data_IF_407701665679
#
_entry.id   IF_407701665679
#
_cell.length_a   1.000
_cell.length_b   1.000
_cell.length_c   1.000
_cell.angle_alpha   90.00
_cell.angle_beta   90.00
_cell.angle_gamma   90.00
#
_symmetry.space_group_name_H-M   'P 1'
#
loop_
_entity.id
_entity.type
_entity.pdbx_description
1 polymer ?
#
# COMPACT_ATOMS: atom_id res chain seq x y z
N UNK A 1 -75.51 -65.49 35.57
CA UNK A 1 -74.60 -63.99 35.43
C UNK A 1 -73.01 -63.90 35.97
N UNK A 2 -72.34 -64.38 36.05
CA UNK A 2 -70.56 -64.24 36.17
C UNK A 2 -69.84 -63.85 35.02
N UNK A 3 -70.19 -64.28 34.12
CA UNK A 3 -69.49 -64.34 33.16
C UNK A 3 -69.34 -63.38 32.03
N UNK A 4 -70.07 -62.35 32.22
CA UNK A 4 -69.84 -61.44 31.37
C UNK A 4 -70.24 -59.81 32.28
N UNK A 5 -69.45 -59.18 33.30
CA UNK A 5 -68.76 -58.70 34.28
C UNK A 5 -67.62 -58.57 34.00
N UNK A 6 -66.88 -59.90 34.03
CA UNK A 6 -65.18 -59.43 33.89
C UNK A 6 -64.63 -58.98 32.27
N UNK A 7 -65.26 -59.03 31.50
CA UNK A 7 -65.05 -58.73 30.28
C UNK A 7 -64.93 -57.24 29.39
N UNK A 8 -65.81 -56.24 30.35
CA UNK A 8 -66.08 -54.80 30.40
C UNK A 8 -64.45 -54.30 31.26
N UNK A 9 -64.35 -54.89 32.52
CA UNK A 9 -63.50 -54.37 33.33
C UNK A 9 -61.85 -54.11 32.06
N UNK A 10 -61.66 -54.99 32.11
CA UNK A 10 -60.41 -55.21 31.08
C UNK A 10 -60.21 -54.03 29.95
N UNK A 11 -61.26 -54.17 29.43
CA UNK A 11 -61.24 -52.83 28.27
C UNK A 11 -61.19 -51.44 28.56
N UNK A 12 -61.76 -51.20 30.33
CA UNK A 12 -61.76 -49.70 30.34
C UNK A 12 -60.27 -49.83 31.39
N UNK A 13 -59.52 -50.61 31.72
CA UNK A 13 -58.03 -50.29 32.18
C UNK A 13 -56.87 -50.15 31.24
N UNK A 14 -57.18 -50.26 29.93
CA UNK A 14 -55.90 -50.45 29.01
C UNK A 14 -56.34 -48.91 27.90
N UNK A 15 -57.48 -48.04 27.79
CA UNK A 15 -57.74 -47.35 27.12
C UNK A 15 -57.13 -45.76 28.19
N UNK A 16 -55.97 -45.71 28.97
CA UNK A 16 -55.47 -44.22 29.51
C UNK A 16 -53.94 -44.60 28.75
N UNK A 17 -53.53 -45.82 28.80
CA UNK A 17 -52.55 -46.24 28.68
C UNK A 17 -51.55 -45.62 26.72
N UNK A 18 -52.72 -45.51 26.48
CA UNK A 18 -52.50 -45.64 24.72
C UNK A 18 -52.67 -43.86 24.39
N UNK A 19 -53.22 -42.85 25.41
CA UNK A 19 -53.71 -41.43 25.36
C UNK A 19 -51.44 -41.08 24.93
N UNK A 20 -50.47 -41.51 25.95
CA UNK A 20 -48.97 -40.78 25.65
C UNK A 20 -48.37 -40.80 24.06
N UNK A 21 -49.06 -42.26 23.88
CA UNK A 21 -48.15 -42.59 22.81
C UNK A 21 -48.90 -41.79 20.83
N UNK A 22 -49.95 -41.16 21.22
CA UNK A 22 -50.36 -40.74 20.34
C UNK A 22 -50.35 -38.72 20.39
N UNK A 23 -49.89 -38.51 21.81
CA UNK A 23 -49.27 -37.19 22.10
C UNK A 23 -48.07 -37.21 21.54
N UNK A 24 -47.12 -37.76 22.11
CA UNK A 24 -45.48 -38.17 21.51
C UNK A 24 -45.60 -38.36 20.34
N UNK A 25 -46.37 -38.74 19.21
CA UNK A 25 -46.42 -38.73 18.13
C UNK A 25 -46.25 -37.44 17.37
N UNK A 26 -47.50 -36.92 17.60
CA UNK A 26 -47.76 -35.13 17.51
C UNK A 26 -46.60 -34.95 17.96
N UNK A 27 -46.08 -34.81 19.34
CA UNK A 27 -45.39 -33.97 19.77
C UNK A 27 -43.59 -34.09 18.89
N UNK A 28 -43.24 -35.00 18.17
CA UNK A 28 -42.49 -35.70 18.09
C UNK A 28 -42.06 -34.88 16.86
N UNK A 29 -43.42 -34.78 16.05
CA UNK A 29 -43.52 -34.06 14.41
C UNK A 29 -43.27 -32.37 14.75
N UNK A 30 -43.96 -31.48 15.85
CA UNK A 30 -43.78 -30.34 15.95
C UNK A 30 -42.26 -29.72 16.33
N UNK A 31 -41.67 -31.11 17.23
CA UNK A 31 -40.17 -30.45 16.88
C UNK A 31 -39.41 -31.04 16.52
N UNK A 32 -39.66 -32.04 15.40
CA UNK A 32 -38.93 -32.09 13.61
C UNK A 32 -39.22 -31.31 13.05
N UNK A 33 -40.29 -30.75 12.93
CA UNK A 33 -41.29 -29.60 11.81
C UNK A 33 -40.42 -28.12 12.13
N UNK A 34 -40.40 -27.74 14.03
CA UNK A 34 -39.25 -26.50 14.29
C UNK A 34 -37.76 -26.87 14.03
N UNK A 35 -37.27 -27.92 14.02
CA UNK A 35 -35.96 -28.01 13.71
C UNK A 35 -35.55 -28.06 12.30
N UNK A 36 -36.40 -28.24 11.54
CA UNK A 36 -36.19 -27.98 9.83
C UNK A 36 -36.55 -26.61 9.78
N UNK A 37 -37.49 -26.27 10.05
CA UNK A 37 -37.98 -24.63 9.91
C UNK A 37 -36.99 -23.70 10.69
N UNK A 38 -36.50 -23.63 11.47
CA UNK A 38 -35.27 -23.31 12.66
C UNK A 38 -33.79 -23.42 11.11
N UNK A 39 -33.68 -24.41 11.15
CA UNK A 39 -32.20 -25.15 10.11
C UNK A 39 -32.52 -24.36 8.88
N UNK A 40 -33.84 -24.61 8.22
CA UNK A 40 -33.87 -23.69 6.96
C UNK A 40 -33.96 -21.79 7.11
N UNK A 41 -34.26 -21.38 8.23
CA UNK A 41 -34.28 -20.11 8.27
C UNK A 41 -32.42 -19.87 8.89
N UNK A 42 -31.64 -20.64 9.47
CA UNK A 42 -30.29 -19.98 9.59
C UNK A 42 -29.58 -20.82 8.19
N UNK A 43 -30.06 -21.32 7.28
CA UNK A 43 -29.58 -21.14 5.87
C UNK A 43 -29.87 -19.94 5.24
N UNK A 44 -30.69 -19.46 5.31
CA UNK A 44 -31.39 -18.37 4.84
C UNK A 44 -30.84 -17.16 4.68
N UNK A 45 -30.71 -16.73 6.50
CA UNK A 45 -29.69 -16.13 6.78
C UNK A 45 -28.41 -15.53 6.08
N UNK A 46 -27.73 -17.13 5.95
CA UNK A 46 -26.58 -17.30 5.80
C UNK A 46 -26.20 -17.15 4.49
N UNK A 47 -27.02 -16.66 3.30
CA UNK A 47 -27.21 -16.46 2.28
C UNK A 47 -27.69 -15.99 1.64
N UNK A 48 -28.62 -14.87 2.10
CA UNK A 48 -29.46 -13.79 1.60
C UNK A 48 -28.93 -12.76 0.16
N UNK A 49 -30.00 -12.85 -0.96
CA UNK A 49 -29.42 -12.35 -2.38
C UNK A 49 -29.39 -10.79 -2.29
N UNK A 50 -30.23 -10.22 -1.10
CA UNK A 50 -30.49 -8.68 -0.99
C UNK A 50 -31.05 -8.35 -0.13
N UNK A 51 -30.59 -7.31 1.13
CA UNK A 51 -31.50 -6.42 2.24
C UNK A 51 -32.90 -6.46 2.19
N UNK A 52 -33.58 -6.69 0.82
CA UNK A 52 -34.43 -6.87 1.17
C UNK A 52 -35.42 -8.09 1.10
N UNK A 53 -34.61 -9.21 0.81
CA UNK A 53 -34.87 -10.85 0.79
C UNK A 53 -34.30 -10.86 2.63
N UNK A 54 -33.02 -10.32 3.06
CA UNK A 54 -32.89 -10.42 4.89
C UNK A 54 -33.99 -9.95 5.38
N UNK A 55 -34.66 -8.72 5.18
CA UNK A 55 -35.57 -7.97 5.67
C UNK A 55 -36.82 -9.24 5.83
N UNK A 56 -37.19 -9.60 4.35
CA UNK A 56 -38.25 -10.64 4.43
C UNK A 56 -37.79 -12.06 4.84
N UNK A 57 -36.27 -12.36 5.37
CA UNK A 57 -36.38 -13.38 6.47
C UNK A 57 -36.54 -12.90 8.08
N UNK A 58 -36.39 -11.75 8.24
CA UNK A 58 -36.75 -11.24 9.12
C UNK A 58 -38.36 -11.49 9.99
N UNK A 59 -39.38 -11.42 9.03
CA UNK A 59 -40.84 -11.20 8.88
C UNK A 59 -40.85 -12.77 8.99
N UNK A 60 -40.21 -13.91 7.94
CA UNK A 60 -40.22 -15.56 8.26
C UNK A 60 -40.00 -15.25 10.20
N UNK A 61 -38.95 -15.25 10.44
CA UNK A 61 -38.62 -15.45 11.83
C UNK A 61 -39.58 -14.81 12.51
N UNK A 62 -40.42 -13.84 12.81
CA UNK A 62 -41.22 -13.17 13.69
C UNK A 62 -42.57 -14.26 13.47
N UNK A 63 -42.89 -14.49 12.30
CA UNK A 63 -43.74 -15.73 11.83
C UNK A 63 -44.04 -17.09 12.58
N UNK A 64 -42.32 -17.13 12.22
CA UNK A 64 -41.82 -18.82 13.11
C UNK A 64 -42.26 -18.79 14.19
N UNK A 65 -41.81 -17.55 15.23
CA UNK A 65 -42.01 -17.48 16.62
C UNK A 65 -43.37 -17.70 17.14
N UNK A 66 -44.41 -16.98 16.25
CA UNK A 66 -45.69 -16.86 16.60
C UNK A 66 -46.23 -17.72 16.69
N UNK A 67 -46.08 -18.41 15.56
CA UNK A 67 -46.51 -19.91 15.04
C UNK A 67 -46.43 -21.21 16.15
N UNK A 68 -44.92 -20.97 16.56
CA UNK A 68 -44.74 -22.19 17.68
C UNK A 68 -44.34 -21.63 19.29
N UNK A 69 -44.72 -20.46 19.37
CA UNK A 69 -45.33 -19.80 20.74
C UNK A 69 -46.01 -20.80 21.78
N UNK A 70 -47.42 -21.07 21.55
CA UNK A 70 -48.54 -21.90 21.74
C UNK A 70 -47.39 -23.54 22.31
N UNK A 71 -46.19 -23.73 21.73
CA UNK A 71 -45.55 -25.16 22.16
C UNK A 71 -44.44 -24.75 22.75
N UNK A 72 -44.11 -23.34 23.12
CA UNK A 72 -42.85 -23.28 24.38
C UNK A 72 -42.92 -24.13 25.16
N UNK A 73 -43.18 -24.94 25.90
CA UNK A 73 -43.02 -25.58 27.14
C UNK A 73 -42.54 -26.98 26.38
N UNK A 74 -42.96 -27.38 25.26
CA UNK A 74 -42.67 -28.78 24.99
C UNK A 74 -41.35 -28.31 24.31
N UNK A 75 -40.90 -27.51 23.43
CA UNK A 75 -39.33 -27.13 21.95
C UNK A 75 -38.65 -26.82 23.67
N UNK A 76 -38.58 -26.07 24.78
CA UNK A 76 -37.96 -25.88 25.69
C UNK A 76 -37.22 -27.11 26.42
N UNK A 77 -37.90 -28.56 26.42
CA UNK A 77 -37.52 -29.40 26.79
C UNK A 77 -36.80 -30.52 25.63
N UNK A 78 -37.03 -30.20 24.50
CA UNK A 78 -36.76 -31.10 23.42
C UNK A 78 -35.49 -30.56 22.80
N UNK A 79 -35.17 -28.90 22.74
CA UNK A 79 -34.31 -28.52 22.04
C UNK A 79 -32.89 -28.24 22.56
N UNK A 80 -32.52 -29.04 24.11
CA UNK A 80 -31.07 -29.10 24.66
C UNK A 80 -30.07 -29.04 24.13
N UNK A 81 -29.23 -28.26 24.28
CA UNK A 81 -28.94 -27.41 25.56
C UNK A 81 -29.78 -26.17 25.21
N UNK A 82 -30.30 -25.67 24.26
CA UNK A 82 -31.04 -24.94 23.69
C UNK A 82 -32.69 -24.73 23.56
N UNK A 83 -33.43 -23.55 24.33
CA UNK A 83 -34.47 -23.60 24.77
C UNK A 83 -34.70 -22.47 23.26
N UNK A 84 -36.34 -22.46 23.77
CA UNK A 84 -37.08 -21.53 22.30
C UNK A 84 -36.99 -20.22 21.92
N UNK A 85 -36.68 -19.81 23.19
CA UNK A 85 -36.34 -17.99 23.60
C UNK A 85 -34.59 -18.17 22.80
N UNK A 86 -33.80 -19.02 23.61
CA UNK A 86 -32.41 -18.95 22.30
C UNK A 86 -32.00 -19.10 21.35
N UNK A 87 -33.16 -20.40 20.97
CA UNK A 87 -33.06 -20.53 19.24
C UNK A 87 -33.82 -19.38 18.46
N UNK A 88 -34.55 -18.72 18.91
CA UNK A 88 -34.82 -16.93 18.21
C UNK A 88 -34.01 -16.06 18.49
N UNK A 89 -33.03 -15.99 19.63
CA UNK A 89 -32.09 -15.11 20.16
C UNK A 89 -31.23 -15.30 18.75
N UNK A 90 -30.23 -16.82 18.78
CA UNK A 90 -29.33 -16.70 17.67
C UNK A 90 -29.91 -16.47 16.37
N UNK A 91 -31.53 -16.59 16.13
CA UNK A 91 -31.38 -16.24 14.52
C UNK A 91 -31.43 -14.60 14.53
N UNK A 92 -31.88 -14.28 16.04
CA UNK A 92 -31.97 -12.39 15.73
C UNK A 92 -30.29 -12.21 15.30
N UNK A 93 -30.00 -12.66 16.18
CA UNK A 93 -28.35 -12.47 16.50
C UNK A 93 -27.52 -12.62 14.89
N UNK A 94 -27.83 -13.84 14.42
CA UNK A 94 -27.39 -14.37 13.02
C UNK A 94 -27.75 -13.35 11.85
N UNK A 95 -28.87 -12.99 12.50
CA UNK A 95 -30.09 -11.76 11.32
C UNK A 95 -28.97 -10.22 11.47
N UNK A 96 -29.13 -9.61 12.86
CA UNK A 96 -28.41 -8.56 13.09
C UNK A 96 -27.17 -8.57 12.70
N UNK A 97 -26.09 -9.60 12.87
CA UNK A 97 -24.54 -9.58 11.97
C UNK A 97 -24.71 -9.15 10.46
N UNK A 98 -26.00 -9.79 9.84
CA UNK A 98 -26.06 -9.84 8.59
C UNK A 98 -26.51 -8.74 7.87
N UNK A 99 -27.05 -8.34 8.93
CA UNK A 99 -27.74 -6.54 8.09
C UNK A 99 -26.81 -5.56 8.37
N UNK A 100 -25.72 -5.99 9.22
CA UNK A 100 -24.85 -4.80 9.37
C UNK A 100 -24.06 -4.97 8.47
N UNK A 101 -23.80 -6.06 7.75
CA UNK A 101 -22.59 -6.40 7.17
C UNK A 101 -23.28 -6.04 5.93
N UNK A 102 -24.66 -6.00 5.30
CA UNK A 102 -25.35 -5.20 4.61
C UNK A 102 -25.25 -3.68 4.36
N UNK A 103 -25.60 -3.26 5.39
CA UNK A 103 -25.17 -2.01 5.59
C UNK A 103 -23.72 -0.81 5.41
N UNK A 104 -22.91 -1.63 5.94
CA UNK A 104 -21.38 -1.64 5.80
C UNK A 104 -21.43 -1.80 4.30
N UNK A 105 -21.71 -2.50 3.42
CA UNK A 105 -21.95 -2.34 2.11
C UNK A 105 -21.98 -1.49 1.20
N UNK A 106 -23.24 -0.65 1.70
CA UNK A 106 -24.02 0.45 1.19
C UNK A 106 -22.88 1.28 1.17
N UNK A 107 -22.54 1.57 2.54
CA UNK A 107 -21.81 2.86 2.50
C UNK A 107 -20.64 2.65 1.80
N UNK A 108 -19.54 1.61 2.09
CA UNK A 108 -18.57 1.29 0.97
C UNK A 108 -18.86 1.48 -0.42
N UNK A 109 -19.90 1.54 -0.65
CA UNK A 109 -20.52 1.31 -2.10
C UNK A 109 -20.37 2.64 -2.63
N UNK A 110 -21.02 4.02 -1.71
CA UNK A 110 -20.90 5.44 -1.43
C UNK A 110 -19.97 5.98 -2.05
N UNK A 111 -18.89 5.44 -0.79
CA UNK A 111 -17.76 6.07 -0.48
C UNK A 111 -16.98 5.89 -1.99
N UNK A 112 -16.67 4.54 -2.28
CA UNK A 112 -16.06 3.90 -2.84
C UNK A 112 -16.61 4.74 -4.94
N UNK A 113 -17.74 4.97 -4.61
CA UNK A 113 -18.39 5.44 -5.55
C UNK A 113 -17.76 7.11 -6.36
N UNK A 114 -17.89 7.73 -4.80
CA UNK A 114 -17.26 9.14 -5.04
C UNK A 114 -15.94 8.94 -5.00
N UNK A 115 -14.99 8.12 -4.23
CA UNK A 115 -13.58 7.96 -4.82
C UNK A 115 -13.25 8.17 -6.21
N UNK A 116 -14.30 7.15 -6.87
CA UNK A 116 -14.24 6.44 -8.24
C UNK A 116 -14.16 7.85 -8.84
N UNK A 117 -14.90 9.19 -8.74
CA UNK A 117 -15.54 10.26 -9.69
C UNK A 117 -14.27 11.00 -9.71
N UNK A 118 -13.48 11.01 -8.05
CA UNK A 118 -12.54 11.95 -7.95
C UNK A 118 -11.08 11.16 -9.07
N UNK A 119 -10.98 9.63 -8.77
CA UNK A 119 -10.10 9.64 -9.71
C UNK A 119 -10.00 9.50 -10.80
N UNK A 120 -11.14 9.72 -11.49
CA UNK A 120 -11.28 9.88 -13.10
C UNK A 120 -10.57 11.68 -13.53
N UNK A 121 -11.06 12.24 -12.32
CA UNK A 121 -10.75 13.83 -12.24
C UNK A 121 -9.36 13.75 -12.13
N UNK A 122 -8.56 13.29 -11.05
CA UNK A 122 -7.12 13.49 -11.18
C UNK A 122 -6.57 12.67 -12.47
N UNK A 123 -7.10 11.44 -13.17
CA UNK A 123 -6.25 10.60 -13.91
C UNK A 123 -6.24 11.45 -15.32
N UNK A 124 -7.42 12.53 -15.60
CA UNK A 124 -7.53 13.21 -16.40
C UNK A 124 -6.60 14.64 -16.24
N UNK A 125 -6.57 15.08 -15.04
CA UNK A 125 -5.89 16.27 -14.85
C UNK A 125 -3.88 15.88 -15.17
N UNK A 126 -3.66 15.00 -14.45
CA UNK A 126 -2.44 14.30 -15.00
C UNK A 126 -2.08 14.17 -16.09
N UNK A 127 -2.74 13.70 -16.77
CA UNK A 127 -2.58 13.13 -18.61
C UNK A 127 -2.36 14.76 -18.96
N UNK A 128 -2.97 15.94 -18.83
CA UNK A 128 -2.78 16.97 -19.21
C UNK A 128 -1.59 17.42 -18.77
N UNK A 129 -0.97 17.47 -17.29
CA UNK A 129 -0.11 17.85 -16.76
C UNK A 129 0.92 17.11 -17.48
N UNK A 130 1.04 16.22 -17.51
CA UNK A 130 2.26 14.83 -18.36
C UNK A 130 2.23 15.65 -19.69
N UNK A 131 1.59 15.70 -20.55
CA UNK A 131 1.52 16.31 -21.60
C UNK A 131 2.43 17.74 -21.76
N UNK A 132 1.72 18.39 -20.62
CA UNK A 132 2.30 19.62 -21.14
C UNK A 132 3.49 20.21 -20.61
N UNK A 133 4.33 19.29 -19.25
CA UNK A 133 5.76 18.73 -18.93
C UNK A 133 6.17 18.05 -19.94
N UNK A 134 6.03 17.44 -20.80
CA UNK A 134 6.81 17.19 -22.07
C UNK A 134 7.04 17.98 -22.55
N UNK A 135 6.09 18.34 -23.33
CA UNK A 135 6.25 19.85 -24.28
C UNK A 135 6.73 21.22 -23.50
N UNK A 136 7.07 21.04 -22.83
CA UNK A 136 8.00 22.30 -21.90
C UNK A 136 9.21 21.82 -21.88
N UNK A 137 9.31 20.54 -21.59
CA UNK A 137 11.00 19.90 -21.40
C UNK A 137 11.56 20.48 -22.92
N UNK A 138 10.92 19.95 -24.02
CA UNK A 138 11.51 19.88 -25.65
C UNK A 138 12.16 21.54 -25.85
N UNK A 139 11.08 22.58 -24.97
CA UNK A 139 10.69 23.98 -25.28
C UNK A 139 12.26 24.59 -24.05
N UNK A 140 11.98 24.25 -23.34
CA UNK A 140 12.93 25.15 -21.94
C UNK A 140 14.04 25.54 -22.13
N UNK A 141 14.99 24.94 -23.38
CA UNK A 141 16.73 24.74 -23.15
C UNK A 141 17.31 26.02 -23.25
N UNK A 142 16.76 27.40 -23.58
CA UNK A 142 17.31 28.84 -23.31
C UNK A 142 16.13 30.26 -22.77
N UNK A 143 15.13 29.65 -22.27
CA UNK A 143 14.01 30.66 -21.49
C UNK A 143 14.07 30.41 -20.09
N UNK A 144 14.45 31.22 -19.51
CA UNK A 144 14.44 31.32 -18.10
C UNK A 144 12.49 31.63 -17.57
N UNK A 145 12.34 31.89 -18.24
CA UNK A 145 10.30 31.95 -17.78
C UNK A 145 9.57 30.80 -18.24
N UNK A 146 10.36 30.35 -18.89
CA UNK A 146 9.44 29.01 -19.64
C UNK A 146 10.27 27.57 -18.23
N UNK A 147 11.38 27.85 -18.18
CA UNK A 147 11.89 26.86 -16.84
C UNK A 147 11.44 27.11 -15.89
N UNK A 148 10.66 28.99 -15.41
CA UNK A 148 9.98 28.60 -14.18
C UNK A 148 9.04 28.03 -14.48
N UNK A 149 8.33 28.09 -15.66
CA UNK A 149 6.91 26.92 -16.02
C UNK A 149 6.91 25.76 -16.09
N UNK A 150 7.84 25.16 -16.21
CA UNK A 150 8.14 23.61 -16.47
C UNK A 150 8.27 23.44 -14.70
N UNK A 151 9.11 24.04 -14.04
CA UNK A 151 9.48 23.68 -12.58
C UNK A 151 7.69 23.72 -12.25
N UNK A 152 6.95 25.04 -11.86
CA UNK A 152 5.76 24.67 -11.22
C UNK A 152 4.27 23.79 -11.84
N UNK A 153 4.83 23.21 -13.15
CA UNK A 153 4.19 21.86 -14.00
C UNK A 153 4.78 20.93 -13.37
N UNK A 154 5.63 20.84 -13.60
CA UNK A 154 6.11 19.63 -12.50
C UNK A 154 5.70 19.59 -11.24
N UNK A 155 6.24 19.93 -10.65
CA UNK A 155 5.34 20.41 -9.06
C UNK A 155 3.98 20.18 -8.40
N UNK A 156 3.36 20.91 -9.68
CA UNK A 156 1.37 20.60 -9.70
C UNK A 156 1.80 18.76 -10.41
N UNK A 157 2.42 18.49 -11.33
CA UNK A 157 2.22 17.02 -11.83
C UNK A 157 2.39 15.88 -10.41
N UNK A 158 3.48 16.53 -9.95
CA UNK A 158 3.87 15.03 -8.92
C UNK A 158 3.03 15.30 -7.49
N UNK A 159 2.10 16.17 -7.04
CA UNK A 159 1.32 16.59 -5.99
C UNK A 159 0.18 16.21 -6.40
N UNK A 160 -0.58 15.91 -7.46
CA UNK A 160 -1.24 15.35 -8.27
C UNK A 160 -1.54 13.75 -8.53
N UNK A 161 0.03 13.38 -9.50
CA UNK A 161 0.19 11.79 -8.96
C UNK A 161 0.28 11.69 -7.84
N UNK A 162 0.65 11.96 -6.57
CA UNK A 162 0.51 11.16 -5.24
C UNK A 162 -0.83 11.53 -5.04
N UNK A 163 -1.50 12.47 -5.15
CA UNK A 163 -3.11 12.17 -4.78
C UNK A 163 -3.39 11.37 -4.80
N UNK A 164 -3.67 10.90 -6.71
CA UNK A 164 -4.04 9.89 -7.16
C UNK A 164 -3.84 8.33 -6.66
N UNK A 165 -2.26 8.63 -6.18
CA UNK A 165 -2.02 7.18 -5.99
C UNK A 165 -2.77 6.66 -4.74
N UNK A 166 -2.08 7.41 -3.84
CA UNK A 166 -2.90 7.82 -2.25
C UNK A 166 -4.28 7.22 -2.18
N UNK A 167 -5.37 7.37 -3.44
CA UNK A 167 -6.65 6.92 -3.41
C UNK A 167 -6.87 6.05 -4.24
N UNK A 168 -5.80 5.64 -5.10
CA UNK A 168 -6.09 3.83 -5.83
C UNK A 168 -5.58 3.14 -5.18
N UNK A 169 -4.43 3.87 -4.16
CA UNK A 169 -4.05 2.34 -2.79
C UNK A 169 -5.23 2.43 -1.54
N UNK A 170 -5.52 3.28 -1.25
CA UNK A 170 -6.87 3.66 0.08
C UNK A 170 -7.84 2.82 -0.54
N UNK A 171 -8.08 3.15 -1.65
CA UNK A 171 -9.78 2.05 -2.82
C UNK A 171 -9.65 0.81 -2.35
N UNK A 172 -7.89 0.16 -3.02
CA UNK A 172 -7.04 -1.46 -2.75
C UNK A 172 -7.64 -1.33 -1.25
N UNK A 173 -7.62 -0.88 -0.42
CA UNK A 173 -7.30 -1.54 1.03
C UNK A 173 -8.68 -1.03 1.19
N UNK A 174 -9.64 -0.75 1.01
CA UNK A 174 -10.93 -0.75 1.22
C UNK A 174 -11.63 -1.67 0.70
N UNK A 175 -11.56 -2.52 -0.18
CA UNK A 175 -11.87 -3.81 -1.11
C UNK A 175 -11.72 -5.22 -0.27
N UNK A 176 -10.26 -5.10 0.18
CA UNK A 176 -9.89 -6.20 0.82
C UNK A 176 -8.97 -5.88 2.63
N UNK A 177 -9.75 -5.83 2.85
CA UNK A 177 -9.68 -5.20 4.94
C UNK A 177 -8.64 -6.88 5.10
N UNK A 178 -7.60 -6.18 5.99
CA UNK A 178 -7.46 -7.56 6.55
C UNK A 178 -7.89 -9.25 6.64
N UNK A 179 -8.95 -9.38 7.25
CA UNK A 179 -8.84 -10.13 7.41
C UNK A 179 -9.88 -10.92 5.68
N UNK A 180 -9.44 -10.20 4.91
CA UNK A 180 -9.78 -11.00 3.57
C UNK A 180 -8.74 -11.12 2.61
N UNK A 181 -7.66 -10.46 3.45
CA UNK A 181 -6.14 -11.21 3.45
C UNK A 181 -5.72 -12.21 3.51
N UNK A 182 -6.14 -12.83 5.02
CA UNK A 182 -5.40 -13.75 5.62
C UNK A 182 -5.95 -15.06 5.08
N UNK A 183 -7.07 -15.09 4.12
CA UNK A 183 -7.82 -16.34 4.09
C UNK A 183 -8.36 -16.25 2.89
N UNK A 184 -8.55 -17.85 1.98
CA UNK A 184 -9.56 -18.27 0.94
C UNK A 184 -11.00 -17.06 0.40
N UNK A 185 -11.04 -16.73 -0.26
CA UNK A 185 -12.45 -16.21 -0.25
C UNK A 185 -13.67 -16.82 -1.07
N UNK A 186 -15.01 -17.09 -0.42
CA UNK A 186 -15.70 -17.88 -1.49
C UNK A 186 -16.24 -17.17 -2.44
N UNK A 187 -16.86 -18.02 -3.16
CA UNK A 187 -17.60 -17.07 -4.26
C UNK A 187 -18.21 -15.98 -4.21
N UNK A 188 -19.21 -16.27 -3.17
CA UNK A 188 -20.15 -15.63 -2.89
C UNK A 188 -19.74 -14.22 -2.18
N UNK A 189 -18.12 -14.10 -1.52
CA UNK A 189 -17.75 -12.64 -0.78
C UNK A 189 -16.38 -12.22 -2.58
N UNK A 190 -16.48 -12.93 -3.33
CA UNK A 190 -15.22 -12.50 -4.80
C UNK A 190 -17.00 -11.71 -5.34
N UNK A 191 -17.83 -12.46 -5.21
CA UNK A 191 -18.52 -11.52 -6.13
C UNK A 191 -19.15 -10.25 -5.57
N UNK A 192 -19.71 -10.22 -4.14
CA UNK A 192 -19.79 -8.84 -3.78
C UNK A 192 -18.22 -7.79 -3.34
N UNK A 193 -17.09 -8.18 -4.00
CA UNK A 193 -16.45 -7.32 -3.79
C UNK A 193 -16.18 -6.53 -5.43
N UNK A 194 -16.57 -7.77 -6.07
CA UNK A 194 -16.16 -7.53 -7.63
C UNK A 194 -17.40 -6.27 -8.11
N UNK A 195 -18.76 -6.53 -7.36
CA UNK A 195 -19.90 -5.76 -7.64
C UNK A 195 -19.61 -4.30 -6.44
N UNK A 196 -18.78 -3.97 -5.79
CA UNK A 196 -18.22 -2.36 -5.48
C UNK A 196 -18.02 -2.01 -6.03
N UNK A 197 -17.23 -2.15 -7.43
CA UNK A 197 -16.40 -1.25 -8.45
C UNK A 197 -17.32 -1.43 -9.61
N UNK A 198 -17.57 -2.50 -10.25
CA UNK A 198 -17.91 -2.68 -11.39
C UNK A 198 -16.86 -2.78 -12.01
N UNK A 199 -17.06 -3.35 -13.78
CA UNK A 199 -16.22 -3.76 -14.95
C UNK A 199 -14.78 -2.49 -15.21
N UNK A 200 -15.11 -0.99 -14.75
CA UNK A 200 -13.95 -0.28 -14.94
C UNK A 200 -13.03 -0.26 -14.08
N UNK A 201 -11.59 -1.38 -14.29
CA UNK A 201 -10.94 -2.40 -13.14
C UNK A 201 -9.87 -1.57 -12.31
N UNK A 202 -10.30 -2.41 -11.31
CA UNK A 202 -9.10 -1.55 -9.91
C UNK A 202 -7.77 -1.93 -10.82
N UNK A 203 -7.54 -3.26 -11.62
CA UNK A 203 -6.20 -3.46 -12.09
C UNK A 203 -5.95 -2.30 -13.51
N UNK A 204 -7.00 -1.78 -13.94
CA UNK A 204 -6.57 -1.03 -14.89
C UNK A 204 -6.03 0.20 -14.58
N UNK A 205 -6.60 0.98 -13.07
CA UNK A 205 -6.34 2.06 -12.22
C UNK A 205 -4.44 2.22 -12.07
N UNK A 206 -4.75 0.62 -11.52
CA UNK A 206 -3.05 0.27 -10.54
C UNK A 206 -2.23 0.33 -12.33
N UNK A 207 -2.52 -0.49 -13.37
CA UNK A 207 -1.73 -0.20 -14.42
C UNK A 207 -1.07 0.98 -14.70
N UNK A 208 -2.73 1.88 -14.60
CA UNK A 208 -2.61 3.38 -15.34
C UNK A 208 -1.43 4.27 -14.73
N UNK A 209 -2.23 3.92 -13.27
CA UNK A 209 -1.17 4.22 -12.09
C UNK A 209 1.07 4.21 -12.08
N UNK A 210 0.75 3.34 -12.41
CA UNK A 210 2.46 2.71 -12.72
C UNK A 210 3.03 3.30 -14.02
N UNK A 211 1.98 3.16 -15.15
CA UNK A 211 2.59 3.94 -16.29
C UNK A 211 2.52 4.92 -16.44
N UNK A 212 1.73 6.32 -15.22
CA UNK A 212 1.85 7.67 -15.58
C UNK A 212 3.61 7.71 -14.75
N UNK A 213 3.62 6.86 -13.67
CA UNK A 213 4.86 7.39 -12.55
C UNK A 213 6.08 7.20 -13.28
N UNK A 214 6.29 5.99 -14.31
CA UNK A 214 7.51 5.52 -15.05
C UNK A 214 7.26 6.96 -16.04
N UNK A 215 6.43 7.39 -16.77
CA UNK A 215 6.58 8.60 -17.93
C UNK A 215 7.08 9.83 -16.82
N UNK A 216 6.33 10.00 -15.89
CA UNK A 216 7.05 11.61 -15.25
C UNK A 216 8.59 11.42 -14.47
N UNK A 217 9.00 10.19 -13.97
CA UNK A 217 10.64 9.90 -14.29
C UNK A 217 11.08 10.01 -15.52
N UNK A 218 10.78 9.26 -16.40
CA UNK A 218 11.60 9.64 -17.64
C UNK A 218 11.61 10.57 -18.19
N UNK A 219 10.10 11.95 -18.25
CA UNK A 219 10.59 13.11 -18.83
C UNK A 219 10.33 14.18 -18.02
N UNK A 220 10.86 14.16 -16.31
CA UNK A 220 11.44 15.26 -15.60
C UNK A 220 13.17 14.60 -14.75
N UNK A 221 13.44 15.55 -14.26
CA UNK A 221 14.80 15.52 -13.62
C UNK A 221 14.20 15.02 -12.28
N UNK A 222 14.89 14.43 -11.67
CA UNK A 222 14.34 14.13 -10.03
C UNK A 222 15.80 15.31 -9.23
N UNK A 223 15.03 16.02 -7.80
CA UNK A 223 15.83 16.51 -7.31
C UNK A 223 15.87 15.45 -6.18
N UNK A 224 17.05 15.77 -5.58
CA UNK A 224 17.41 14.89 -4.25
C UNK A 224 16.02 15.16 -3.07
N UNK A 225 15.73 16.27 -2.67
CA UNK A 225 14.74 16.12 -1.95
C UNK A 225 13.30 15.88 -2.66
N UNK A 226 13.04 14.91 -4.00
CA UNK A 226 11.84 14.41 -4.29
C UNK A 226 12.15 13.39 -3.97
N UNK A 227 13.60 12.52 -3.90
CA UNK A 227 13.63 11.13 -4.06
C UNK A 227 13.14 10.12 -2.78
N UNK A 228 13.15 10.71 -1.65
CA UNK A 228 12.50 10.15 -0.42
C UNK A 228 11.16 9.81 -0.79
N UNK A 229 10.02 11.16 -0.95
CA UNK A 229 8.83 10.87 -0.87
C UNK A 229 8.82 9.44 -2.00
N UNK A 230 9.32 10.18 -3.63
CA UNK A 230 9.03 9.24 -4.77
C UNK A 230 9.42 7.55 -4.33
N UNK A 231 10.33 7.23 -3.56
CA UNK A 231 11.02 5.72 -3.12
C UNK A 231 10.12 5.62 -1.98
N UNK A 232 9.70 6.08 -0.97
CA UNK A 232 8.81 5.63 -0.57
C UNK A 232 7.03 5.01 -0.47
N UNK A 233 6.69 5.87 -1.72
CA UNK A 233 6.12 5.89 -2.39
C UNK A 233 6.01 4.08 -3.74
N UNK A 234 6.68 4.04 -4.14
CA UNK A 234 6.78 2.83 -4.43
C UNK A 234 7.10 1.64 -4.44
N UNK A 235 8.09 2.11 -2.88
CA UNK A 235 8.08 0.82 -1.96
C UNK A 235 6.61 0.03 -1.40
N UNK A 236 6.17 1.81 -0.69
CA UNK A 236 4.91 0.79 0.01
C UNK A 236 3.43 0.24 -1.05
N UNK A 237 3.92 0.59 -2.19
CA UNK A 237 2.83 0.58 -2.99
C UNK A 237 3.04 -1.13 -3.72
N UNK A 238 4.44 -1.12 -4.09
CA UNK A 238 5.24 -2.77 -4.15
C UNK A 238 4.96 -3.79 -3.06
N UNK A 239 4.59 -3.12 -1.41
CA UNK A 239 4.92 -4.03 -0.60
C UNK A 239 3.21 -4.50 -0.68
N UNK A 240 1.96 -3.59 -0.84
CA UNK A 240 0.99 -3.44 -0.47
C UNK A 240 0.43 -4.50 -1.96
N UNK A 241 0.85 -4.21 -3.20
CA UNK A 241 0.44 -4.93 -4.25
C UNK A 241 0.70 -6.59 -4.18
N UNK A 242 2.26 -6.91 -3.56
CA UNK A 242 3.03 -8.23 -3.38
C UNK A 242 1.94 -9.02 -2.32
N UNK A 243 0.89 -8.33 -1.30
CA UNK A 243 0.07 -8.75 0.05
C UNK A 243 -0.95 -8.69 -1.09
N UNK A 244 -1.68 -7.96 -1.77
CA UNK A 244 -3.22 -8.26 -2.07
C UNK A 244 -3.32 -8.37 -4.11
N UNK A 245 -2.52 -8.38 -5.06
CA UNK A 245 -2.34 -8.27 -6.08
C UNK A 245 -2.74 -9.79 -6.88
N UNK A 246 -2.69 -10.59 -6.22
CA UNK A 246 -2.76 -11.93 -6.70
C UNK A 246 -4.23 -12.25 -6.03
N UNK A 247 -4.70 -11.58 -4.70
CA UNK A 247 -6.12 -11.77 -5.30
C UNK A 247 -6.90 -11.00 -6.18
N UNK A 248 -6.48 -9.84 -6.06
CA UNK A 248 -7.33 -8.82 -6.55
C UNK A 248 -7.50 -9.30 -8.11
N UNK A 249 -6.63 -9.63 -8.86
CA UNK A 249 -6.06 -10.24 -10.50
C UNK A 249 -7.26 -11.23 -10.08
N UNK A 250 -7.06 -12.60 -9.52
CA UNK A 250 -8.89 -13.74 -8.99
C UNK A 250 -10.18 -12.82 -9.38
N UNK A 251 -9.96 -12.17 -9.08
CA UNK A 251 -11.32 -11.14 -8.55
C UNK A 251 -11.46 -10.63 -9.88
N UNK A 252 -10.80 -9.71 -10.04
CA UNK A 252 -11.33 -8.73 -11.23
C UNK A 252 -11.17 -9.52 -12.84
N UNK A 253 -10.19 -9.97 -13.17
CA UNK A 253 -9.72 -11.06 -14.51
C UNK A 253 -10.41 -11.90 -14.63
N UNK A 254 -11.65 -12.11 -13.96
CA UNK A 254 -11.62 -13.69 -14.27
C UNK A 254 -10.65 -14.84 -14.40
N UNK A 255 -11.03 -15.97 -13.54
CA UNK A 255 -10.14 -16.88 -13.79
C UNK A 255 -9.12 -16.80 -14.26
N UNK A 256 -8.13 -16.81 -13.44
CA UNK A 256 -6.77 -16.28 -13.03
C UNK A 256 -6.17 -16.22 -14.33
N UNK A 257 -6.02 -14.93 -15.03
CA UNK A 257 -5.21 -14.57 -16.18
C UNK A 257 -3.69 -14.29 -15.42
N UNK A 258 -2.87 -15.25 -14.88
CA UNK A 258 -1.84 -15.05 -14.98
C UNK A 258 -0.91 -14.00 -15.65
N UNK A 259 -1.14 -14.39 -16.91
CA UNK A 259 -0.12 -12.95 -17.36
C UNK A 259 -0.76 -11.56 -17.15
N UNK A 260 -1.96 -11.35 -16.33
CA UNK A 260 -1.75 -10.01 -15.82
C UNK A 260 -1.33 -9.56 -14.89
N UNK A 261 -1.32 -10.31 -13.64
CA UNK A 261 -0.44 -10.25 -12.56
C UNK A 261 0.89 -10.47 -12.90
N UNK A 262 1.85 -10.64 -13.89
CA UNK A 262 3.14 -10.96 -14.06
C UNK A 262 3.31 -9.38 -14.95
N UNK A 263 2.24 -8.95 -15.83
CA UNK A 263 2.22 -7.73 -16.31
C UNK A 263 2.58 -6.90 -15.18
N UNK A 264 1.36 -6.44 -14.42
CA UNK A 264 1.86 -5.64 -13.25
C UNK A 264 3.31 -5.66 -12.44
N UNK A 265 3.76 -6.97 -11.92
CA UNK A 265 4.81 -7.33 -11.43
C UNK A 265 6.05 -6.98 -11.96
N UNK A 266 6.08 -6.93 -13.73
CA UNK A 266 6.64 -6.31 -14.25
C UNK A 266 6.76 -4.68 -14.52
N UNK A 267 5.29 -3.65 -14.64
CA UNK A 267 5.60 -2.59 -14.54
C UNK A 267 5.91 -1.91 -13.27
N UNK A 268 6.08 -2.94 -12.29
CA UNK A 268 6.31 -2.44 -11.12
C UNK A 268 8.00 -2.68 -11.09
N UNK A 269 8.54 -3.32 -11.41
CA UNK A 269 9.83 -3.35 -11.33
C UNK A 269 10.55 -2.50 -12.57
N UNK A 270 9.59 -2.03 -13.53
CA UNK A 270 10.08 -1.26 -14.20
C UNK A 270 9.98 0.37 -13.49
N UNK A 271 8.91 0.50 -13.08
CA UNK A 271 9.17 1.63 -12.11
C UNK A 271 10.11 1.88 -11.28
N UNK A 272 10.73 1.09 -10.45
CA UNK A 272 11.99 0.97 -9.93
C UNK A 272 13.41 0.97 -10.34
N UNK A 273 13.61 0.35 -11.31
CA UNK A 273 14.26 0.60 -12.50
C UNK A 273 14.24 1.97 -13.19
N UNK A 274 13.27 2.31 -13.61
CA UNK A 274 13.66 4.04 -13.83
C UNK A 274 13.16 5.08 -13.43
N UNK A 275 13.19 4.70 -11.82
CA UNK A 275 13.24 5.84 -10.71
C UNK A 275 14.73 5.48 -10.09
N UNK A 276 15.46 4.33 -10.12
CA UNK A 276 16.75 4.01 -9.90
C UNK A 276 17.80 5.03 -10.66
N UNK A 277 17.08 4.65 -12.08
CA UNK A 277 18.18 4.99 -13.26
C UNK A 277 18.18 6.52 -13.30
N UNK A 278 16.55 7.51 -12.92
CA UNK A 278 16.73 9.10 -12.76
C UNK A 278 17.47 9.32 -11.77
N UNK A 279 17.33 8.67 -10.69
CA UNK A 279 18.65 9.29 -9.63
C UNK A 279 20.22 9.17 -10.25
N UNK A 280 20.30 8.08 -10.73
CA UNK A 280 22.16 8.02 -11.25
C UNK A 280 22.25 8.79 -12.14
N UNK A 281 21.23 9.36 -12.90
CA UNK A 281 21.08 10.54 -13.97
C UNK A 281 21.74 11.56 -13.77
N UNK A 282 20.89 12.30 -12.68
CA UNK A 282 20.91 13.31 -11.41
C UNK A 282 21.84 13.14 -10.80
N UNK A 283 22.76 12.16 -10.59
CA UNK A 283 23.76 12.29 -9.84
C UNK A 283 24.64 12.69 -10.83
N UNK A 284 24.72 11.88 -12.03
CA UNK A 284 25.75 12.14 -12.95
C UNK A 284 25.77 13.52 -13.65
N UNK A 285 24.30 14.55 -13.54
CA UNK A 285 24.29 15.62 -13.63
C UNK A 285 25.49 16.68 -12.76
N UNK A 286 25.41 16.30 -12.02
CA UNK A 286 26.70 16.97 -10.65
C UNK A 286 27.98 17.09 -11.43
N UNK A 287 28.28 15.84 -11.81
CA UNK A 287 29.42 15.91 -12.50
C UNK A 287 29.22 16.31 -13.90
N UNK A 288 28.53 16.25 -14.86
CA UNK A 288 28.23 17.13 -15.82
C UNK A 288 28.46 18.87 -15.92
N UNK A 289 27.46 19.61 -14.74
CA UNK A 289 27.87 20.98 -14.66
C UNK A 289 29.28 21.48 -14.72
N UNK A 290 30.28 20.57 -14.27
CA UNK A 290 31.55 20.99 -14.84
C UNK A 290 32.46 20.30 -15.64
N UNK A 291 32.17 20.22 -16.24
CA UNK A 291 32.15 19.05 -17.84
C UNK A 291 33.35 17.91 -17.36
N UNK A 292 32.99 17.40 -16.11
CA UNK A 292 33.49 16.22 -16.08
C UNK A 292 32.52 15.29 -16.98
N UNK A 293 33.00 14.09 -17.11
CA UNK A 293 32.51 13.27 -18.28
C UNK A 293 32.93 11.74 -17.68
N UNK A 294 32.45 11.34 -16.92
CA UNK A 294 32.14 10.01 -16.23
C UNK A 294 31.20 8.74 -17.51
N UNK A 295 32.33 7.97 -17.22
CA UNK A 295 31.24 6.75 -18.35
C UNK A 295 30.07 6.51 -17.39
N UNK A 296 29.22 5.18 -18.14
CA UNK A 296 27.89 5.38 -18.31
C UNK A 296 27.58 4.06 -16.97
N UNK A 297 27.01 4.63 -15.66
CA UNK A 297 26.80 3.81 -14.46
C UNK A 297 24.91 3.97 -14.45
N UNK A 298 24.62 2.70 -13.21
CA UNK A 298 23.18 2.66 -13.10
C UNK A 298 23.38 1.38 -11.80
N UNK A 299 24.64 1.82 -11.11
CA UNK A 299 24.97 0.52 -9.79
C UNK A 299 26.13 1.60 -9.08
N UNK A 300 25.82 1.20 -7.33
CA UNK A 300 26.63 1.98 -6.61
C UNK A 300 28.30 1.86 -7.26
N UNK A 301 28.24 0.20 -7.62
CA UNK A 301 29.79 -0.81 -8.00
C UNK A 301 30.07 0.38 -9.67
N UNK A 302 29.38 0.35 -10.67
CA UNK A 302 29.59 1.00 -11.63
C UNK A 302 29.98 2.44 -11.88
N UNK A 303 29.14 3.62 -10.48
CA UNK A 303 29.48 4.30 -10.26
C UNK A 303 30.61 4.45 -9.85
N UNK A 304 31.38 3.77 -8.55
CA UNK A 304 32.65 3.28 -7.91
C UNK A 304 33.55 3.31 -9.14
N UNK A 305 33.10 2.78 -9.61
CA UNK A 305 34.41 2.00 -11.16
C UNK A 305 34.46 3.40 -11.94
N UNK A 306 33.72 4.38 -12.42
CA UNK A 306 33.65 5.31 -13.26
C UNK A 306 34.53 6.58 -12.46
N UNK A 307 34.11 6.57 -11.32
CA UNK A 307 34.80 7.96 -10.65
C UNK A 307 36.00 7.80 -10.70
N UNK A 308 36.66 6.36 -10.25
CA UNK A 308 37.54 5.68 -9.65
C UNK A 308 38.06 5.91 -10.72
N UNK A 309 37.98 5.30 -12.22
CA UNK A 309 38.41 5.49 -13.51
C UNK A 309 39.19 6.75 -14.12
N UNK A 310 38.16 7.74 -13.70
CA UNK A 310 38.15 8.98 -13.92
C UNK A 310 39.28 9.57 -13.19
N UNK A 311 39.52 9.74 -12.09
CA UNK A 311 40.46 9.98 -11.20
C UNK A 311 41.67 9.71 -11.42
N UNK A 312 41.88 8.20 -11.64
CA UNK A 312 43.01 7.38 -11.95
C UNK A 312 44.01 8.07 -13.11
N UNK A 313 42.56 8.42 -14.02
CA UNK A 313 43.30 8.81 -16.12
C UNK A 313 44.09 10.32 -15.90
N UNK A 314 43.28 11.09 -14.60
CA UNK A 314 43.83 12.49 -14.35
C UNK A 314 44.65 12.39 -13.34
N UNK A 315 45.10 11.44 -12.52
CA UNK A 315 46.25 11.60 -11.60
C UNK A 315 47.94 10.68 -12.59
N UNK A 316 47.71 10.03 -13.94
CA UNK A 316 48.28 9.19 -14.90
C UNK A 316 48.79 10.78 -15.56
N UNK A 317 48.23 11.45 -16.14
CA UNK A 317 47.90 13.04 -17.20
C UNK A 317 48.22 14.28 -16.09
N UNK A 318 48.92 14.06 -14.78
CA UNK A 318 48.99 15.27 -14.24
C UNK A 318 50.23 15.71 -14.72
N UNK A 319 51.19 15.00 -14.96
CA UNK A 319 52.93 14.97 -15.38
C UNK A 319 52.57 15.72 -16.70
N UNK A 320 51.25 15.55 -17.55
CA UNK A 320 51.53 16.20 -19.14
C UNK A 320 50.68 17.10 -19.06
N UNK A 321 49.86 17.24 -18.65
CA UNK A 321 49.00 18.69 -18.16
C UNK A 321 49.68 19.74 -17.82
N UNK A 322 49.16 21.35 -17.89
CA UNK A 322 50.03 21.99 -17.57
C UNK A 322 49.68 22.51 -15.64
N UNK A 323 50.63 22.30 -14.54
CA UNK A 323 50.12 22.46 -13.15
C UNK A 323 48.66 23.04 -13.04
N UNK A 324 48.67 24.22 -13.43
CA UNK A 324 47.18 24.99 -13.51
C UNK A 324 45.57 24.42 -13.88
N UNK A 325 46.30 23.91 -15.13
CA UNK A 325 44.93 23.01 -15.52
C UNK A 325 44.33 21.58 -14.86
N UNK A 326 45.63 20.77 -14.48
CA UNK A 326 45.26 19.58 -13.55
C UNK A 326 44.74 20.37 -11.99
N UNK A 327 45.05 21.24 -11.50
CA UNK A 327 44.66 21.87 -10.12
C UNK A 327 43.35 22.03 -10.48
N UNK A 328 43.14 23.27 -11.74
CA UNK A 328 41.42 22.94 -11.60
C UNK A 328 40.73 22.12 -11.69
N UNK A 329 40.97 21.79 -12.89
CA UNK A 329 40.16 19.73 -13.00
C UNK A 329 40.34 19.25 -11.65
N UNK A 330 41.25 19.20 -10.38
CA UNK A 330 40.63 18.78 -9.23
C UNK A 330 39.54 19.41 -8.67
N UNK A 331 39.89 20.98 -8.48
CA UNK A 331 38.79 21.92 -7.99
C UNK A 331 37.58 21.78 -8.88
N UNK A 332 37.43 21.34 -9.86
CA UNK A 332 35.80 21.16 -10.55
C UNK A 332 35.69 20.06 -9.82
N UNK A 333 36.49 19.12 -9.93
CA UNK A 333 35.74 17.56 -9.44
C UNK A 333 35.48 17.32 -8.07
N UNK A 334 36.68 17.94 -7.02
CA UNK A 334 37.02 17.19 -5.76
C UNK A 334 35.97 18.57 -4.67
N UNK A 335 36.14 19.17 -5.13
CA UNK A 335 35.34 20.64 -4.33
C UNK A 335 33.97 21.28 -4.79
N UNK A 336 33.98 20.91 -5.95
CA UNK A 336 32.68 21.58 -6.80
C UNK A 336 31.09 20.24 -6.94
N UNK A 337 32.05 19.37 -7.41
CA UNK A 337 31.25 18.01 -8.02
C UNK A 337 31.01 17.31 -6.87
N UNK A 338 31.79 16.52 -6.22
CA UNK A 338 32.10 15.56 -5.13
C UNK A 338 31.16 16.42 -4.24
N UNK A 339 32.34 17.21 -3.70
CA UNK A 339 32.18 17.66 -1.83
C UNK A 339 31.36 18.96 -1.70
N UNK A 340 30.86 19.55 -2.80
CA UNK A 340 29.77 20.86 -3.32
C UNK A 340 28.56 19.87 -3.69
N UNK A 341 28.26 18.87 -4.37
CA UNK A 341 27.31 18.41 -4.75
C UNK A 341 26.53 17.12 -4.53
N UNK A 342 27.15 15.84 -4.98
CA UNK A 342 27.04 14.68 -4.62
C UNK A 342 26.78 13.97 -3.45
N UNK A 343 28.12 14.35 -2.62
CA UNK A 343 28.48 14.13 -1.40
C UNK A 343 27.20 14.89 -0.10
N UNK A 344 26.61 16.03 -0.12
CA UNK A 344 25.88 16.60 0.77
C UNK A 344 24.83 16.38 0.29
N UNK A 345 24.15 16.16 -0.91
CA UNK A 345 22.69 16.04 -1.48
C UNK A 345 22.73 14.61 -1.35
N UNK A 346 23.02 13.99 -2.08
CA UNK A 346 22.81 12.51 -2.67
C UNK A 346 23.45 11.19 -2.17
N UNK A 347 24.68 11.20 -0.92
CA UNK A 347 24.89 10.63 -0.82
C UNK A 347 24.51 9.70 0.39
N UNK A 348 23.36 10.48 1.19
CA UNK A 348 23.17 9.58 2.73
C UNK A 348 21.75 8.85 2.09
N UNK A 349 20.87 9.44 0.63
CA UNK A 349 19.73 9.09 -0.04
C UNK A 349 20.16 7.68 -0.43
N UNK A 350 21.24 7.74 -1.26
CA UNK A 350 22.07 6.57 -2.08
C UNK A 350 22.38 5.43 -0.68
N UNK A 351 22.81 5.83 0.30
CA UNK A 351 23.20 4.45 1.09
C UNK A 351 22.10 4.12 1.65
N UNK A 352 20.83 5.26 2.17
CA UNK A 352 19.69 4.84 2.95
C UNK A 352 18.98 3.71 1.67
N UNK A 353 18.80 3.93 0.49
CA UNK A 353 18.24 3.11 -0.52
C UNK A 353 19.34 2.14 -1.20
N UNK A 354 20.38 1.93 -0.59
CA UNK A 354 21.47 0.66 -0.58
C UNK A 354 21.60 0.85 -2.64
N UNK A 355 22.20 1.90 -2.73
CA UNK A 355 21.86 2.37 -4.37
C UNK A 355 23.79 2.70 -4.16
N UNK A 356 24.67 2.67 -2.97
CA UNK A 356 26.10 3.24 -2.70
C UNK A 356 25.80 2.75 -1.31
N UNK A 357 27.32 1.87 -1.28
CA UNK A 357 27.71 1.32 0.41
C UNK A 357 28.47 2.52 0.60
N UNK A 358 28.68 2.92 1.82
CA UNK A 358 29.71 3.45 2.77
C UNK A 358 31.44 2.49 2.07
N UNK A 359 31.49 1.86 1.85
CA UNK A 359 33.30 1.04 1.39
C UNK A 359 32.91 1.71 -0.15
N UNK A 360 32.06 1.81 -0.54
CA UNK A 360 32.18 2.51 -2.03
C UNK A 360 32.57 4.15 -1.97
N UNK A 361 31.57 4.71 -1.19
CA UNK A 361 32.28 5.62 -0.71
C UNK A 361 33.44 6.36 -0.29
N UNK A 362 34.18 5.39 0.73
CA UNK A 362 35.32 5.82 1.14
C UNK A 362 36.03 5.37 0.18
N UNK A 363 35.79 4.05 -0.85
CA UNK A 363 37.13 3.93 -1.73
C UNK A 363 36.91 4.86 -2.82
N UNK A 364 35.98 5.94 -2.99
CA UNK A 364 36.42 7.09 -3.86
C UNK A 364 36.71 8.30 -3.43
N UNK A 365 36.56 8.68 -1.98
CA UNK A 365 37.10 9.43 -1.34
C UNK A 365 38.56 9.29 -1.22
N UNK A 366 38.98 8.28 -0.88
CA UNK A 366 40.54 7.49 -0.88
C UNK A 366 41.28 8.38 -1.90
N UNK A 367 40.58 7.74 -3.22
CA UNK A 367 40.82 8.48 -5.03
C UNK A 367 40.86 9.72 -4.83
N UNK A 368 40.47 10.47 -4.56
CA UNK A 368 40.14 12.16 -4.25
C UNK A 368 41.73 12.47 -3.20
N UNK A 369 41.76 11.95 -2.37
CA UNK A 369 43.03 11.97 -1.36
C UNK A 369 44.22 11.89 -2.07
N UNK A 370 44.31 10.49 -2.83
CA UNK A 370 45.30 9.84 -3.51
C UNK A 370 45.62 11.24 -4.90
N UNK A 371 44.54 11.75 -5.46
CA UNK A 371 45.02 12.96 -6.25
C UNK A 371 45.57 14.30 -5.82
N UNK A 372 44.72 14.48 -4.34
CA UNK A 372 45.76 16.06 -4.33
C UNK A 372 46.08 16.27 -4.10
N UNK A 373 47.19 14.97 -3.11
CA UNK A 373 48.79 14.43 -3.07
C UNK A 373 49.83 14.58 -4.57
N UNK A 374 49.06 14.42 -5.63
CA UNK A 374 49.68 14.36 -6.63
C UNK A 374 49.42 15.82 -7.20
N UNK A 375 48.31 16.64 -7.42
CA UNK A 375 48.52 17.62 -8.17
C UNK A 375 48.61 19.26 -7.12
N UNK A 376 48.45 18.74 -6.00
CA UNK A 376 49.20 19.84 -4.85
C UNK A 376 50.32 19.50 -3.91
N UNK A 377 51.38 18.73 -4.13
CA UNK A 377 52.81 18.43 -2.93
C UNK A 377 53.01 19.76 -2.26
N UNK A 378 52.37 19.20 -1.05
CA UNK A 378 53.12 20.31 0.48
C UNK A 378 53.27 21.78 -0.29
N UNK A 379 52.29 22.41 -0.53
CA UNK A 379 52.70 23.78 -0.40
C UNK A 379 51.72 24.90 -0.52
N UNK A 380 50.30 24.62 -0.49
CA UNK A 380 49.30 25.12 -0.36
C UNK A 380 47.92 24.09 0.38
N UNK A 381 48.14 23.94 1.64
CA UNK A 381 47.10 23.50 2.89
C UNK A 381 46.29 24.49 3.19
N UNK A 382 45.24 24.94 2.71
CA UNK A 382 44.20 25.36 2.67
C UNK A 382 43.08 24.77 2.51
N UNK A 383 42.82 23.43 1.71
CA UNK A 383 41.64 22.87 2.07
C UNK A 383 41.45 21.31 3.30
N UNK A 384 42.91 21.54 3.66
CA UNK A 384 42.72 20.88 5.16
C UNK A 384 42.03 21.75 6.25
N UNK A 385 42.50 22.86 6.22
CA UNK A 385 42.19 23.80 6.95
C UNK A 385 40.18 23.92 7.15
N UNK A 386 39.55 24.11 6.15
CA UNK A 386 38.84 23.92 5.80
C UNK A 386 38.04 23.10 6.49
N UNK A 387 38.30 22.19 5.85
CA UNK A 387 37.93 20.59 6.55
C UNK A 387 38.10 20.33 8.05
N UNK A 388 38.92 21.23 8.26
CA UNK A 388 38.96 20.69 10.13
C UNK A 388 38.33 21.50 10.73
N UNK A 389 38.15 23.20 10.35
CA UNK A 389 37.55 23.99 10.89
C UNK A 389 35.33 23.81 10.73
N UNK A 390 35.30 23.15 9.54
CA UNK A 390 33.67 22.57 9.42
C UNK A 390 33.59 20.99 10.40
N UNK A 391 34.53 20.50 10.63
CA UNK A 391 34.38 19.19 11.48
C UNK A 391 34.45 19.51 13.18
N UNK A 392 35.59 20.40 13.35
CA UNK A 392 35.83 21.59 14.69
C UNK A 392 34.26 22.33 14.93
N UNK A 393 33.65 23.05 14.03
CA UNK A 393 32.66 23.78 14.05
C UNK A 393 31.01 22.77 14.44
N UNK A 394 31.37 21.46 13.44
CA UNK A 394 30.14 20.27 13.82
C UNK A 394 30.48 19.84 15.35
N UNK A 395 31.13 19.46 15.74
CA UNK A 395 31.46 19.36 17.26
C UNK A 395 31.37 20.06 18.34
N UNK A 396 31.97 21.45 18.15
CA UNK A 396 31.91 22.66 18.99
C UNK A 396 30.20 22.57 19.43
N UNK A 397 29.33 22.72 18.17
CA UNK A 397 28.47 23.08 18.06
C UNK A 397 27.45 22.04 18.71
N UNK A 398 27.51 20.71 18.36
CA UNK A 398 26.96 19.44 19.18
C UNK A 398 27.61 19.56 20.52
N UNK A 399 28.43 19.78 20.90
CA UNK A 399 28.82 20.07 22.45
C UNK A 399 28.23 21.35 23.29
N UNK A 400 27.72 22.60 22.38
CA UNK A 400 27.56 23.65 22.89
C UNK A 400 25.65 23.30 23.24
N UNK A 401 25.05 22.39 22.04
CA UNK A 401 23.95 22.02 22.01
C UNK A 401 23.72 21.42 23.39
N UNK A 402 24.60 19.97 23.66
CA UNK A 402 24.22 19.39 25.03
C UNK A 402 24.17 19.72 26.37
N UNK A 403 24.66 21.16 26.15
CA UNK A 403 25.15 21.87 27.55
C UNK A 403 24.01 23.06 27.87
N UNK A 404 23.11 23.39 26.98
CA UNK A 404 22.46 24.50 27.20
C UNK A 404 20.85 22.84 27.34
N UNK A 405 20.47 22.79 28.08
CA UNK A 405 19.20 21.80 28.67
C UNK A 405 18.66 22.95 29.60
N UNK A 406 16.90 22.69 29.89
CA UNK A 406 15.91 24.01 29.95
C UNK A 406 16.54 24.25 31.29
N UNK A 407 16.23 25.81 31.94
CA UNK A 407 16.07 26.33 32.97
C UNK A 407 15.34 25.88 33.68
N UNK A 408 15.12 25.31 34.72
CA UNK A 408 14.03 24.83 35.65
C UNK A 408 13.76 25.99 36.53
N UNK A 409 13.14 26.92 36.25
CA UNK A 409 12.29 27.92 37.26
C UNK A 409 11.91 27.21 38.64
N UNK A 410 12.74 27.56 39.83
CA UNK A 410 12.08 27.51 41.08
C UNK A 410 10.94 27.87 41.66
N UNK A 411 9.77 28.58 41.71
CA UNK A 411 9.02 29.20 42.49
C UNK A 411 9.32 28.93 43.84
N UNK A 412 9.71 29.94 44.67
CA UNK A 412 9.74 29.75 46.32
C UNK A 412 8.95 30.43 46.85
N UNK A 413 7.93 30.46 47.69
CA UNK A 413 7.75 30.86 48.67
C UNK A 413 7.99 32.11 49.82
#
# INVERSE_FOLDING_TARGET
MKNKILSIALVFMILPALTPAIQAQSDYEIVQSFKEKYRQLEEDIKNPQSLEELDGIYDRINSFREEYTVHRELLDRSLYPDNFNTSFEKLTNAYNVKKNDFTQIDILQVEVTGLREQLDTLNRHNEVLLNRVEILEKQSKSDKSRLAQLERTIGELRVSLQKRDEMVMNMIDSLLPQPYRERELSPQEKQEIYSKLGKENVLYNVKRLLSDNIRFIEITKLYPEDVDEIKEQQEDFARLWRSIGPKMVEIYSGKGDANYLKDIDLTFTQWKDALNQGIWDAVNSEFSKYDIKLSKFSSGKNFTEAVTSFINDEIKNADVKSKDAAIATYKDFADSAWYGGVKPEWVSNLIDYNMLSEAQKDTIEKKISEWNEKVSPAGMNYLYIIIAVVVIVAILFFFFRKRSGPKTETNEV
#
